data_IF_322618302540
#
_entry.id   IF_322618302540
#
_cell.length_a   1.000
_cell.length_b   1.000
_cell.length_c   1.000
_cell.angle_alpha   90.00
_cell.angle_beta   90.00
_cell.angle_gamma   90.00
#
_symmetry.space_group_name_H-M   'P 1'
#
loop_
_entity.id
_entity.type
_entity.pdbx_description
1 polymer ?
#
# COMPACT_ATOMS: atom_id res chain seq x y z
N UNK A 1 10.20 60.99 -5.61
CA UNK A 1 10.23 60.20 -4.73
C UNK A 1 8.94 59.29 -4.13
N UNK A 2 7.30 60.16 -4.12
CA UNK A 2 6.42 59.62 -3.82
C UNK A 2 6.13 58.53 -4.46
N UNK A 3 6.48 57.79 -5.83
CA UNK A 3 6.05 56.67 -6.63
C UNK A 3 6.81 55.47 -5.95
N UNK A 4 8.35 55.68 -5.40
CA UNK A 4 9.08 55.20 -5.23
C UNK A 4 8.77 53.98 -3.95
N UNK A 5 8.06 55.12 -3.09
CA UNK A 5 7.79 54.32 -1.66
C UNK A 5 6.23 53.22 -2.07
N UNK A 6 5.44 53.71 -2.79
CA UNK A 6 4.26 53.30 -3.82
C UNK A 6 5.06 51.65 -3.90
N UNK A 7 5.90 51.71 -4.28
CA UNK A 7 6.68 50.18 -5.13
C UNK A 7 7.22 49.46 -3.85
N UNK A 8 7.81 50.03 -3.53
CA UNK A 8 8.40 49.09 -2.50
C UNK A 8 7.52 48.72 -1.39
N UNK A 9 6.07 49.34 -0.98
CA UNK A 9 4.47 48.49 -0.74
C UNK A 9 4.06 47.66 -1.21
N UNK A 10 4.03 47.59 -2.19
CA UNK A 10 3.66 46.83 -3.15
C UNK A 10 4.22 45.29 -3.11
N UNK A 11 6.05 45.53 -3.51
CA UNK A 11 6.61 44.97 -2.95
C UNK A 11 6.80 43.96 -2.01
N UNK A 12 6.81 44.31 -1.01
CA UNK A 12 6.65 44.41 0.73
C UNK A 12 5.32 43.10 0.87
N UNK A 13 4.07 43.53 0.21
CA UNK A 13 2.79 42.51 0.44
C UNK A 13 3.12 41.12 -0.17
N UNK A 14 3.80 41.02 -1.42
CA UNK A 14 4.22 39.36 -1.42
C UNK A 14 5.11 38.82 -0.77
N UNK A 15 6.03 39.75 0.36
CA UNK A 15 6.96 38.41 0.92
C UNK A 15 6.10 38.23 2.60
N UNK A 16 4.67 38.14 2.56
CA UNK A 16 3.91 37.66 3.18
C UNK A 16 3.19 36.04 2.95
N UNK A 17 4.29 35.23 3.66
CA UNK A 17 3.65 33.53 3.37
C UNK A 17 2.54 33.78 4.03
N UNK A 18 1.48 32.88 3.80
CA UNK A 18 -0.05 32.36 4.43
C UNK A 18 0.43 31.15 5.22
N UNK A 19 1.32 30.76 5.17
CA UNK A 19 1.53 29.26 5.93
C UNK A 19 2.11 28.96 7.46
N UNK A 20 1.83 29.22 8.14
CA UNK A 20 2.12 28.67 9.58
C UNK A 20 3.64 27.77 10.01
N UNK A 21 5.10 28.67 10.20
CA UNK A 21 5.75 27.47 10.54
C UNK A 21 6.36 27.87 11.66
N UNK A 22 6.24 26.95 12.62
CA UNK A 22 6.84 26.86 13.94
C UNK A 22 8.36 26.17 14.09
N UNK A 23 9.10 26.93 14.19
CA UNK A 23 10.62 26.03 14.30
C UNK A 23 11.49 26.40 12.90
N UNK A 24 10.17 27.03 12.53
CA UNK A 24 11.34 27.30 10.66
C UNK A 24 10.62 28.43 10.64
N UNK A 25 11.61 29.16 9.47
CA UNK A 25 11.15 30.42 8.83
C UNK A 25 10.84 30.20 6.95
N UNK A 26 10.94 28.94 6.88
CA UNK A 26 10.16 28.14 5.61
C UNK A 26 9.79 27.27 5.34
N UNK A 27 8.29 27.69 5.51
CA UNK A 27 7.52 26.27 5.75
C UNK A 27 7.42 25.97 4.29
N UNK A 28 7.10 24.63 4.30
CA UNK A 28 6.80 23.61 3.43
C UNK A 28 5.59 23.49 2.96
N UNK A 29 4.75 23.91 3.66
CA UNK A 29 3.05 23.35 3.90
C UNK A 29 2.68 24.23 4.84
N UNK A 30 1.03 24.48 4.18
CA UNK A 30 0.44 25.31 5.04
C UNK A 30 -0.18 25.00 6.51
N UNK A 31 0.54 24.65 7.63
CA UNK A 31 1.46 24.53 8.78
C UNK A 31 2.68 23.40 8.82
N UNK A 32 3.78 23.78 8.79
CA UNK A 32 4.99 23.00 9.13
C UNK A 32 5.40 23.16 10.48
N UNK A 33 5.80 22.26 11.34
CA UNK A 33 6.52 22.03 12.48
C UNK A 33 7.86 21.49 11.97
N UNK A 34 8.96 22.43 12.14
CA UNK A 34 10.22 21.94 11.88
C UNK A 34 10.90 21.33 12.94
N UNK A 35 11.57 19.94 12.92
CA UNK A 35 12.91 20.16 14.36
C UNK A 35 12.85 18.51 14.08
N UNK A 36 13.98 17.82 14.49
CA UNK A 36 14.03 16.17 14.21
C UNK A 36 12.91 15.48 15.22
N UNK A 37 12.80 16.27 16.26
CA UNK A 37 12.11 15.37 17.42
C UNK A 37 10.88 16.42 17.79
N UNK A 38 10.47 17.24 16.63
CA UNK A 38 9.43 18.15 17.09
C UNK A 38 7.86 17.21 17.20
N UNK A 39 6.73 17.75 18.13
CA UNK A 39 5.82 16.89 17.73
C UNK A 39 4.62 18.15 18.34
N UNK A 40 3.47 17.59 17.44
CA UNK A 40 2.69 18.88 18.13
C UNK A 40 1.54 17.92 19.25
N UNK A 41 1.28 18.81 20.72
CA UNK A 41 0.33 18.12 21.48
C UNK A 41 -1.10 18.71 21.20
N UNK A 42 -2.32 18.08 21.12
CA UNK A 42 -3.55 18.74 21.05
C UNK A 42 -4.11 18.37 22.39
N UNK A 43 -4.48 19.25 23.49
CA UNK A 43 -4.89 19.12 24.86
C UNK A 43 -6.46 19.14 24.89
N UNK A 44 -7.09 18.47 25.97
CA UNK A 44 -8.73 19.32 26.27
C UNK A 44 -8.48 20.61 26.99
N UNK A 45 -9.40 21.27 27.23
CA UNK A 45 -9.82 22.58 27.85
C UNK A 45 -9.23 21.64 29.60
N UNK A 46 -8.60 22.90 30.15
CA UNK A 46 -8.56 22.49 31.86
C UNK A 46 -9.51 22.01 32.70
N UNK A 47 -9.30 21.49 33.62
CA UNK A 47 -10.32 20.31 34.15
C UNK A 47 -11.60 21.53 35.41
N UNK A 48 -11.03 22.64 34.83
CA UNK A 48 -12.19 24.00 34.88
C UNK A 48 -13.64 23.97 34.23
N UNK A 49 -13.16 23.79 32.79
CA UNK A 49 -13.98 23.74 31.58
C UNK A 49 -13.78 22.64 30.94
N UNK A 50 -13.17 21.29 31.49
CA UNK A 50 -14.09 20.28 31.58
C UNK A 50 -13.73 19.09 32.66
N UNK A 51 -14.95 19.02 33.12
CA UNK A 51 -14.32 18.25 34.33
C UNK A 51 -13.98 16.26 33.94
N UNK A 52 -14.15 16.01 32.56
CA UNK A 52 -13.38 14.67 32.16
C UNK A 52 -12.49 14.88 31.76
N UNK A 53 -11.62 16.19 31.79
CA UNK A 53 -9.85 16.43 31.83
C UNK A 53 -9.46 16.65 32.95
N UNK A 54 -9.28 14.94 33.70
CA UNK A 54 -8.43 14.87 34.91
C UNK A 54 -6.61 15.49 35.03
N UNK A 55 -6.54 16.25 34.15
CA UNK A 55 -5.06 16.56 34.06
C UNK A 55 -4.08 15.58 34.06
N UNK A 56 -4.41 14.57 33.92
CA UNK A 56 -3.81 12.83 34.42
C UNK A 56 -3.68 12.44 32.61
N UNK A 57 -4.48 12.06 32.08
CA UNK A 57 -4.73 11.17 30.89
C UNK A 57 -4.88 12.29 29.81
N UNK A 58 -3.82 12.08 28.82
CA UNK A 58 -3.69 12.52 27.40
C UNK A 58 -5.39 12.20 26.76
N UNK A 59 -5.07 13.30 26.00
CA UNK A 59 -6.97 13.41 25.48
C UNK A 59 -6.93 12.50 23.80
N UNK A 60 -7.48 11.85 23.55
CA UNK A 60 -7.12 11.18 22.43
C UNK A 60 -7.88 11.68 20.85
N UNK A 61 -7.47 12.10 20.06
CA UNK A 61 -7.44 12.82 19.06
C UNK A 61 -8.34 11.89 17.79
N UNK A 62 -9.04 12.40 17.51
CA UNK A 62 -9.91 11.73 16.21
C UNK A 62 -10.14 12.69 14.95
N UNK A 63 -10.36 12.13 13.62
CA UNK A 63 -10.83 12.89 12.30
C UNK A 63 -12.39 12.77 12.21
N UNK A 64 -12.96 13.57 12.39
CA UNK A 64 -14.89 14.13 12.30
C UNK A 64 -14.93 13.45 10.89
N UNK A 65 -16.18 13.93 10.24
CA UNK A 65 -16.96 13.81 9.16
C UNK A 65 -16.42 14.59 7.97
N UNK A 66 -16.03 15.74 8.73
CA UNK A 66 -15.21 16.80 8.10
C UNK A 66 -14.16 16.98 7.70
N UNK A 67 -12.97 15.61 8.51
CA UNK A 67 -11.73 15.72 7.83
C UNK A 67 -10.96 16.64 8.93
N UNK A 68 -12.05 16.94 10.37
CA UNK A 68 -11.38 18.04 10.86
C UNK A 68 -10.28 17.12 12.14
N UNK A 69 -9.15 17.27 13.00
CA UNK A 69 -8.82 17.02 13.95
C UNK A 69 -9.63 17.32 14.96
N UNK A 70 -10.14 16.21 15.71
CA UNK A 70 -10.99 16.84 16.70
C UNK A 70 -10.85 15.62 17.87
N UNK A 71 -11.12 16.45 19.94
CA UNK A 71 -10.70 15.97 21.21
C UNK A 71 -12.11 15.21 21.22
N UNK A 72 -11.79 14.35 22.12
CA UNK A 72 -12.74 13.44 22.65
C UNK A 72 -12.59 12.01 23.25
N UNK A 73 -13.77 11.27 23.48
CA UNK A 73 -14.03 9.90 24.71
C UNK A 73 -14.26 9.10 22.93
N UNK A 74 -14.16 8.99 21.75
CA UNK A 74 -14.08 8.09 20.93
C UNK A 74 -15.55 7.74 21.02
N UNK A 75 -16.51 8.18 21.81
CA UNK A 75 -17.75 7.93 21.70
C UNK A 75 -18.43 8.81 21.67
N UNK A 76 -18.37 9.43 20.60
CA UNK A 76 -19.28 10.91 20.07
C UNK A 76 -20.47 10.54 19.74
N UNK A 77 -21.97 11.13 20.31
CA UNK A 77 -23.09 10.98 19.82
C UNK A 77 -22.93 11.28 18.61
N UNK A 78 -23.10 10.43 18.00
CA UNK A 78 -23.24 11.14 15.95
C UNK A 78 -21.83 10.17 15.23
N UNK A 79 -21.43 8.97 15.56
CA UNK A 79 -20.68 8.12 14.98
C UNK A 79 -19.16 8.69 14.12
N UNK A 80 -18.58 8.91 15.18
CA UNK A 80 -17.10 9.23 14.73
C UNK A 80 -16.25 8.36 15.10
N UNK A 81 -15.96 8.23 13.79
CA UNK A 81 -15.29 6.60 13.48
C UNK A 81 -13.28 6.60 14.45
N UNK A 82 -13.06 5.80 13.95
CA UNK A 82 -11.61 5.72 15.32
C UNK A 82 -10.58 6.07 13.89
N UNK A 83 -9.60 6.97 14.46
CA UNK A 83 -8.29 7.12 13.67
C UNK A 83 -7.90 5.80 12.91
N UNK A 84 -8.15 5.88 11.49
CA UNK A 84 -8.05 4.91 10.78
C UNK A 84 -6.52 5.41 10.36
N UNK A 85 -5.55 4.77 10.67
CA UNK A 85 -4.40 5.30 9.94
C UNK A 85 -3.95 4.14 8.66
N UNK A 86 -4.17 5.05 7.17
CA UNK A 86 -4.01 4.58 6.04
C UNK A 86 -2.65 4.95 5.25
N UNK A 87 -2.28 3.42 5.03
CA UNK A 87 -0.97 3.13 4.52
C UNK A 87 -0.96 2.92 3.19
N UNK A 88 -1.15 3.70 2.39
CA UNK A 88 -0.86 3.89 0.70
C UNK A 88 0.01 3.62 0.00
N UNK A 89 0.72 2.42 -0.18
CA UNK A 89 1.83 2.52 -1.39
C UNK A 89 1.24 2.30 -2.66
N UNK A 90 1.62 3.19 -3.48
CA UNK A 90 1.28 2.68 -5.34
C UNK A 90 2.62 2.34 -5.94
N UNK A 91 2.30 1.28 -6.65
CA UNK A 91 3.46 0.07 -7.43
C UNK A 91 4.44 0.08 -6.03
N UNK A 92 3.92 -0.69 -4.94
CA UNK A 92 4.69 -2.07 -3.90
C UNK A 92 5.71 -2.96 -4.46
N UNK A 93 5.49 -3.27 -5.75
CA UNK A 93 5.70 -4.51 -6.59
C UNK A 93 6.78 -3.70 -7.68
N UNK A 94 8.15 -4.20 -7.33
CA UNK A 94 9.13 -3.79 -8.44
C UNK A 94 8.76 -3.94 -10.10
N UNK A 95 8.71 -3.15 -10.85
CA UNK A 95 7.98 -3.43 -12.27
C UNK A 95 9.14 -4.19 -13.25
N UNK A 96 10.44 -3.67 -13.13
CA UNK A 96 11.36 -4.47 -13.70
C UNK A 96 12.24 -5.58 -12.76
N UNK A 97 12.31 -6.42 -12.30
CA UNK A 97 13.45 -7.07 -11.02
C UNK A 97 14.07 -7.78 -12.43
N UNK A 98 14.08 -8.21 -12.92
CA UNK A 98 15.25 -8.45 -14.33
C UNK A 98 16.08 -7.51 -14.70
N UNK A 99 15.89 -6.24 -14.53
CA UNK A 99 16.88 -4.87 -14.48
C UNK A 99 17.25 -5.49 -15.96
N UNK A 100 16.23 -5.29 -17.31
CA UNK A 100 16.39 -5.46 -18.52
C UNK A 100 17.08 -3.63 -18.62
N UNK A 101 18.12 -3.85 -19.64
CA UNK A 101 18.37 -2.70 -20.00
C UNK A 101 17.98 -1.80 -21.11
N UNK A 102 16.41 -1.60 -21.30
CA UNK A 102 16.01 -1.33 -22.00
C UNK A 102 14.74 -0.29 -21.90
N UNK A 103 14.59 0.91 -22.76
CA UNK A 103 13.40 2.04 -22.10
C UNK A 103 12.31 1.38 -22.17
N UNK A 104 11.93 0.55 -22.56
CA UNK A 104 10.56 0.22 -23.21
C UNK A 104 9.78 -0.72 -22.07
N UNK A 105 8.43 -0.20 -21.92
CA UNK A 105 6.86 -0.45 -21.06
C UNK A 105 7.05 -2.19 -21.37
N UNK A 106 7.07 -2.61 -22.29
CA UNK A 106 7.23 -3.97 -22.99
C UNK A 106 8.22 -4.83 -21.88
N UNK A 107 8.94 -4.56 -20.93
CA UNK A 107 10.18 -5.32 -19.93
C UNK A 107 9.42 -5.13 -19.03
N UNK A 108 8.59 -4.08 -18.07
CA UNK A 108 8.08 -4.31 -17.29
C UNK A 108 7.37 -5.74 -16.70
N UNK A 109 7.97 -6.58 -16.39
CA UNK A 109 6.83 -7.89 -16.16
C UNK A 109 6.69 -8.13 -15.02
N UNK A 110 7.10 -7.07 -13.94
CA UNK A 110 6.70 -7.49 -12.55
C UNK A 110 7.46 -8.79 -11.78
N UNK A 111 7.25 -9.14 -10.63
CA UNK A 111 7.97 -10.12 -10.70
C UNK A 111 7.59 -11.59 -10.70
N UNK A 112 8.15 -12.61 -11.85
CA UNK A 112 7.58 -13.33 -12.72
C UNK A 112 7.84 -15.00 -11.86
N UNK A 113 6.70 -15.31 -11.92
CA UNK A 113 6.89 -17.09 -11.48
C UNK A 113 6.51 -17.80 -12.99
N UNK A 114 7.19 -18.96 -13.22
CA UNK A 114 7.54 -19.78 -14.37
C UNK A 114 6.61 -20.93 -13.42
N UNK A 115 6.22 -21.04 -14.32
CA UNK A 115 5.08 -22.65 -13.85
C UNK A 115 5.95 -23.54 -15.56
N UNK A 116 7.05 -24.39 -15.31
CA UNK A 116 7.44 -25.44 -16.46
C UNK A 116 6.53 -26.64 -16.97
N UNK A 117 6.44 -26.96 -17.64
CA UNK A 117 6.09 -28.03 -18.11
C UNK A 117 6.37 -29.87 -16.85
N UNK A 118 7.00 -29.58 -15.63
CA UNK A 118 7.17 -30.11 -15.19
C UNK A 118 5.96 -30.31 -13.87
N UNK A 119 5.47 -29.71 -13.96
CA UNK A 119 4.21 -29.02 -12.58
C UNK A 119 3.13 -28.59 -12.79
N UNK A 120 2.07 -29.06 -12.62
CA UNK A 120 0.87 -28.29 -12.69
C UNK A 120 0.57 -26.81 -11.62
N UNK A 121 1.53 -26.47 -10.76
CA UNK A 121 1.22 -25.43 -9.77
C UNK A 121 2.37 -24.85 -9.41
N UNK A 122 3.12 -23.68 -9.27
CA UNK A 122 4.12 -22.72 -8.76
C UNK A 122 3.43 -22.06 -8.11
N UNK A 123 3.90 -22.03 -6.96
CA UNK A 123 3.75 -20.84 -6.00
C UNK A 123 5.41 -19.56 -6.08
N UNK A 124 5.21 -19.01 -5.26
CA UNK A 124 6.46 -17.95 -5.08
C UNK A 124 6.22 -16.56 -4.44
N UNK A 125 6.81 -15.75 -3.74
CA UNK A 125 6.60 -14.83 -3.39
C UNK A 125 7.00 -13.66 -3.94
N UNK A 126 6.01 -12.53 -3.97
CA UNK A 126 5.87 -11.79 -4.83
C UNK A 126 6.89 -10.23 -4.20
N UNK A 127 6.55 -10.08 -3.12
CA UNK A 127 6.89 -8.73 -2.48
C UNK A 127 6.51 -8.98 -0.59
N UNK A 128 6.91 -8.15 -0.17
CA UNK A 128 6.57 -7.54 1.29
C UNK A 128 6.99 -6.88 1.41
N UNK A 129 6.13 -6.52 2.62
CA UNK A 129 6.70 -4.75 3.62
C UNK A 129 6.45 -4.97 4.99
N UNK A 130 6.83 -4.39 5.83
CA UNK A 130 6.96 -4.22 7.02
C UNK A 130 6.07 -3.11 7.48
N UNK A 131 5.40 -3.23 8.79
CA UNK A 131 4.46 -1.74 8.98
C UNK A 131 4.17 -2.20 10.66
N UNK A 132 3.97 -0.65 11.66
CA UNK A 132 3.51 -1.00 13.10
C UNK A 132 2.11 -1.13 13.11
N UNK A 133 1.90 -1.40 14.10
CA UNK A 133 0.33 -1.19 14.91
C UNK A 133 0.66 -0.79 16.04
N UNK A 134 -0.36 0.75 16.71
CA UNK A 134 0.40 1.10 17.55
C UNK A 134 -0.60 0.68 18.85
N UNK A 135 -1.46 -0.19 18.66
CA UNK A 135 -2.88 -1.16 19.68
C UNK A 135 -3.40 -2.30 18.84
N UNK A 136 -3.83 -3.25 20.12
CA UNK A 136 -4.54 -4.11 19.40
C UNK A 136 -5.73 -4.06 18.27
N UNK A 137 -5.53 -4.13 16.89
CA UNK A 137 -6.31 -3.41 15.86
C UNK A 137 -7.04 -4.27 14.78
N UNK A 138 -8.11 -3.90 14.17
CA UNK A 138 -8.73 -4.88 13.39
C UNK A 138 -7.79 -3.71 11.94
N UNK A 139 -7.28 -4.90 11.03
CA UNK A 139 -6.27 -4.36 10.04
C UNK A 139 -7.60 -5.09 8.80
N UNK A 140 -7.55 -3.82 7.67
CA UNK A 140 -8.24 -4.01 6.20
C UNK A 140 -6.68 -3.92 5.51
N UNK A 141 -6.29 -5.24 4.68
CA UNK A 141 -5.16 -5.07 3.50
C UNK A 141 -6.08 -5.67 2.37
N UNK A 142 -5.80 -4.07 1.28
CA UNK A 142 -6.33 -3.97 -0.04
C UNK A 142 -5.46 -4.14 -0.94
N UNK A 143 -5.77 -4.92 -1.95
CA UNK A 143 -4.28 -4.65 -2.80
C UNK A 143 -5.02 -4.76 -4.41
N UNK A 144 -4.44 -4.54 -5.60
CA UNK A 144 -4.39 -4.52 -6.64
C UNK A 144 -3.21 -4.88 -7.32
N UNK A 145 -3.14 -6.04 -7.79
CA UNK A 145 -1.51 -6.26 -8.90
C UNK A 145 -1.84 -6.51 -10.41
N UNK A 146 -1.72 -5.49 -11.06
CA UNK A 146 -1.45 -6.26 -12.62
C UNK A 146 -0.74 -7.75 -12.58
N UNK A 147 -1.09 -8.75 -13.45
CA UNK A 147 -0.77 -9.13 -14.10
C UNK A 147 -0.39 -9.31 -15.83
N UNK A 148 0.84 -9.74 -16.40
CA UNK A 148 1.10 -9.94 -17.56
C UNK A 148 1.95 -11.52 -17.47
N UNK A 149 1.20 -12.45 -18.82
CA UNK A 149 1.12 -13.48 -19.26
C UNK A 149 1.86 -14.05 -20.46
N UNK A 150 2.60 -15.42 -20.31
CA UNK A 150 3.22 -15.30 -21.47
C UNK A 150 3.44 -17.09 -21.20
N UNK A 151 3.62 -17.55 -22.57
CA UNK A 151 3.90 -18.84 -22.98
C UNK A 151 5.38 -19.35 -22.75
N UNK A 152 6.29 -18.99 -21.98
CA UNK A 152 7.65 -18.88 -22.62
C UNK A 152 8.24 -18.36 -20.74
N UNK A 153 9.61 -18.61 -20.10
CA UNK A 153 10.64 -18.44 -19.49
C UNK A 153 10.56 -16.96 -19.88
N UNK A 154 9.85 -15.65 -18.77
CA UNK A 154 9.85 -14.26 -18.90
C UNK A 154 11.28 -14.29 -17.97
N UNK A 155 12.14 -15.12 -17.41
CA UNK A 155 13.49 -14.58 -16.82
C UNK A 155 14.66 -14.57 -18.09
N UNK A 156 14.11 -15.61 -19.35
CA UNK A 156 15.27 -15.60 -20.09
C UNK A 156 15.63 -14.42 -20.55
N UNK A 157 16.57 -14.15 -20.87
CA UNK A 157 17.24 -13.11 -21.63
C UNK A 157 16.66 -12.49 -23.07
N UNK A 158 15.52 -11.87 -23.06
CA UNK A 158 14.96 -11.51 -24.39
C UNK A 158 13.42 -10.93 -23.46
N UNK A 159 12.73 -9.40 -24.30
CA UNK A 159 11.40 -9.73 -23.96
C UNK A 159 10.60 -10.85 -24.55
N UNK A 160 9.73 -11.11 -23.31
CA UNK A 160 8.75 -12.62 -24.14
C UNK A 160 7.56 -12.32 -25.21
N UNK A 161 7.35 -12.90 -26.25
CA UNK A 161 6.60 -12.87 -27.26
C UNK A 161 6.04 -14.00 -27.58
N UNK A 162 6.18 -15.39 -26.91
CA UNK A 162 5.85 -16.55 -27.00
C UNK A 162 3.75 -16.43 -26.24
N UNK A 163 3.02 -16.42 -27.12
CA UNK A 163 1.63 -16.48 -26.27
C UNK A 163 1.48 -17.88 -25.35
N UNK A 164 0.33 -18.04 -24.78
CA UNK A 164 0.39 -18.81 -24.31
C UNK A 164 -0.70 -19.81 -24.86
N UNK A 165 0.05 -21.65 -24.46
CA UNK A 165 -0.94 -22.45 -25.19
C UNK A 165 -2.64 -22.11 -25.25
N UNK A 166 -3.07 -21.86 -26.41
CA UNK A 166 -4.43 -22.01 -26.81
C UNK A 166 -5.58 -22.71 -26.32
N UNK A 167 -6.38 -23.27 -26.29
CA UNK A 167 -7.59 -24.11 -25.74
C UNK A 167 -7.19 -25.22 -24.46
N UNK A 168 -6.84 -24.43 -23.50
CA UNK A 168 -6.50 -24.44 -22.45
C UNK A 168 -7.11 -23.71 -21.36
N UNK A 169 -7.07 -24.15 -19.92
CA UNK A 169 -7.55 -22.90 -18.83
C UNK A 169 -6.27 -22.89 -17.80
N UNK A 170 -5.92 -21.62 -17.94
CA UNK A 170 -5.10 -21.36 -16.68
C UNK A 170 -5.77 -20.53 -15.66
N UNK A 171 -5.04 -20.42 -14.56
CA UNK A 171 -5.80 -19.94 -13.19
C UNK A 171 -4.27 -19.46 -12.25
N UNK A 172 -4.98 -18.19 -12.04
CA UNK A 172 -3.53 -16.72 -11.44
C UNK A 172 -3.96 -16.97 -10.26
N UNK A 173 -3.60 -16.91 -8.97
CA UNK A 173 -4.01 -16.39 -7.90
C UNK A 173 -3.15 -15.80 -7.25
N UNK A 174 -3.61 -14.49 -6.75
CA UNK A 174 -2.93 -13.71 -5.32
C UNK A 174 -3.02 -14.06 -3.91
N UNK A 175 -2.72 -13.94 -3.09
CA UNK A 175 -2.68 -13.79 -1.41
C UNK A 175 -1.83 -12.70 -0.86
N UNK A 176 -2.08 -12.97 0.77
CA UNK A 176 -0.63 -12.51 1.49
C UNK A 176 -1.34 -13.27 2.94
N UNK A 177 0.29 -13.62 3.20
CA UNK A 177 0.41 -13.98 4.49
C UNK A 177 0.74 -12.73 5.99
N UNK A 178 0.80 -13.13 6.62
CA UNK A 178 0.90 -11.96 7.86
C UNK A 178 2.45 -13.08 9.00
N UNK A 179 3.50 -12.59 9.13
CA UNK A 179 3.83 -12.60 10.31
C UNK A 179 3.72 -11.85 11.24
N UNK A 180 3.07 -12.14 12.59
CA UNK A 180 2.50 -11.17 13.49
C UNK A 180 3.52 -10.62 14.46
N UNK A 181 4.72 -10.82 14.70
CA UNK A 181 5.37 -10.18 15.56
C UNK A 181 6.81 -10.11 14.64
N UNK A 182 7.14 -10.13 13.25
CA UNK A 182 8.04 -10.47 12.40
C UNK A 182 9.52 -10.64 12.94
N UNK A 183 9.25 -11.94 13.55
CA UNK A 183 10.42 -12.70 14.35
C UNK A 183 10.55 -14.20 13.21
N UNK A 184 9.82 -14.12 12.08
CA UNK A 184 9.94 -15.40 11.18
C UNK A 184 8.94 -16.15 11.54
N UNK A 185 8.85 -16.80 10.69
CA UNK A 185 7.50 -17.96 10.21
C UNK A 185 7.05 -19.22 11.14
N UNK A 186 5.97 -18.83 12.11
CA UNK A 186 5.61 -19.98 12.65
C UNK A 186 4.74 -20.96 12.03
N UNK A 187 4.31 -22.26 12.31
CA UNK A 187 3.72 -23.58 11.82
C UNK A 187 1.77 -22.34 11.61
N UNK A 188 1.35 -21.57 12.15
CA UNK A 188 -0.19 -21.62 12.45
C UNK A 188 -0.18 -19.93 11.92
N UNK A 189 0.93 -19.31 11.52
CA UNK A 189 1.22 -17.69 10.68
C UNK A 189 1.26 -18.78 8.80
N UNK A 190 1.89 -19.73 8.76
CA UNK A 190 1.99 -19.80 6.89
C UNK A 190 0.83 -20.79 6.62
N UNK A 191 0.17 -21.84 7.72
CA UNK A 191 -1.19 -21.79 7.35
C UNK A 191 -2.28 -20.95 7.16
N UNK A 192 -2.02 -19.38 7.50
CA UNK A 192 -3.21 -18.49 7.49
C UNK A 192 -2.87 -17.62 5.97
N UNK A 193 -3.66 -17.63 4.95
CA UNK A 193 -3.98 -17.35 3.69
C UNK A 193 -5.12 -15.83 3.52
N UNK A 194 -4.39 -15.01 3.54
CA UNK A 194 -6.09 -14.21 3.54
C UNK A 194 -6.05 -13.35 2.39
N UNK A 195 -6.76 -12.82 1.94
CA UNK A 195 -7.20 -11.79 0.96
C UNK A 195 -6.60 -12.41 -0.77
N UNK A 196 -7.23 -13.71 -0.44
CA UNK A 196 -7.21 -14.88 -1.86
C UNK A 196 -7.58 -14.78 -3.02
N UNK A 197 -7.21 -14.39 -3.63
CA UNK A 197 -8.06 -14.39 -5.24
C UNK A 197 -7.85 -14.56 -6.70
N UNK A 198 -8.80 -15.49 -7.27
CA UNK A 198 -7.89 -16.45 -8.37
C UNK A 198 -8.87 -15.28 -9.40
N UNK A 199 -8.10 -15.65 -10.78
CA UNK A 199 -8.70 -15.19 -12.13
C UNK A 199 -8.01 -16.62 -13.10
N UNK A 200 -9.41 -16.62 -13.93
CA UNK A 200 -9.33 -17.98 -14.52
C UNK A 200 -9.42 -17.44 -16.07
N UNK A 201 -8.68 -17.84 -16.75
CA UNK A 201 -8.87 -17.87 -18.45
C UNK A 201 -8.59 -19.20 -19.55
N UNK A 202 -9.88 -18.96 -20.17
CA UNK A 202 -9.60 -19.89 -21.41
C UNK A 202 -8.84 -18.94 -22.38
N UNK A 203 -8.12 -20.00 -22.71
CA UNK A 203 -6.88 -19.39 -23.84
C UNK A 203 -7.52 -19.24 -25.03
N UNK A 204 -7.57 -18.25 -25.75
CA UNK A 204 -7.49 -18.19 -27.44
C UNK A 204 -6.04 -17.19 -27.80
N UNK A 205 -5.85 -17.30 -29.13
CA UNK A 205 -4.63 -17.09 -29.73
C UNK A 205 -4.99 -15.21 -29.32
N UNK A 206 -4.21 -14.71 -28.29
CA UNK A 206 -4.23 -13.67 -27.96
C UNK A 206 -5.25 -13.49 -27.01
N UNK A 207 -5.82 -13.92 -26.51
CA UNK A 207 -7.18 -14.06 -25.04
C UNK A 207 -6.63 -13.80 -23.83
N UNK A 208 -5.08 -13.23 -23.73
CA UNK A 208 -4.77 -12.53 -22.64
C UNK A 208 -3.53 -11.90 -23.45
N UNK A 209 -4.21 -10.60 -23.98
CA UNK A 209 -3.05 -9.43 -24.18
C UNK A 209 -3.16 -8.25 -22.82
N UNK A 210 -2.10 -8.29 -22.87
CA UNK A 210 -2.15 -6.43 -21.81
C UNK A 210 -1.79 -7.26 -20.06
N UNK A 211 -2.37 -5.98 -19.87
CA UNK A 211 -1.70 -6.37 -17.84
C UNK A 211 -3.52 -5.92 -17.26
N UNK A 212 -3.65 -7.72 -17.11
CA UNK A 212 -5.38 -7.77 -16.38
C UNK A 212 -4.83 -7.43 -14.98
N UNK A 213 -5.81 -6.59 -14.60
CA UNK A 213 -5.69 -6.50 -12.82
C UNK A 213 -6.31 -7.61 -11.96
N UNK A 214 -5.87 -8.01 -10.97
CA UNK A 214 -5.99 -8.64 -10.01
C UNK A 214 -6.52 -8.08 -8.45
N UNK A 215 -7.33 -8.06 -7.96
CA UNK A 215 -7.71 -7.39 -7.05
C UNK A 215 -7.97 -8.27 -5.41
N UNK A 216 -7.45 -7.94 -4.54
CA UNK A 216 -8.03 -8.74 -3.11
C UNK A 216 -8.24 -8.23 -2.02
N UNK A 217 -8.95 -8.29 -1.10
CA UNK A 217 -9.09 -7.60 0.01
C UNK A 217 -9.15 -8.93 1.72
N UNK A 218 -8.73 -8.65 2.80
CA UNK A 218 -8.67 -9.25 3.70
C UNK A 218 -8.66 -8.40 5.47
N UNK A 219 -9.36 -8.98 5.80
CA UNK A 219 -9.40 -8.70 7.32
C UNK A 219 -8.89 -9.32 7.84
N UNK A 220 -8.36 -8.86 9.23
CA UNK A 220 -7.51 -10.18 10.52
C UNK A 220 -6.83 -8.87 11.78
N UNK A 221 -7.40 -9.19 13.06
CA UNK A 221 -7.12 -8.72 14.22
C UNK A 221 -5.35 -8.85 14.45
N UNK A 222 -4.94 -7.52 14.44
CA UNK A 222 -3.26 -7.94 14.67
C UNK A 222 -2.80 -7.09 16.55
N UNK A 223 -2.35 -7.94 17.20
CA UNK A 223 -1.54 -7.41 18.37
C UNK A 223 -0.52 -5.38 18.38
N UNK A 224 -0.63 -4.89 18.98
CA UNK A 224 0.26 -4.32 19.43
C UNK A 224 2.12 -4.70 18.88
N UNK A 225 2.23 -3.91 17.72
CA UNK A 225 3.92 -4.24 17.28
C UNK A 225 4.14 -3.95 15.70
N UNK A 226 5.34 -4.11 15.57
CA UNK A 226 5.82 -4.63 14.04
C UNK A 226 5.70 -6.02 13.73
N UNK A 227 5.00 -5.61 12.54
CA UNK A 227 4.02 -6.72 12.12
C UNK A 227 5.15 -7.00 10.58
N UNK A 228 4.56 -8.05 9.27
CA UNK A 228 5.20 -8.08 8.09
C UNK A 228 4.34 -8.74 7.33
N UNK A 229 3.58 -8.18 6.25
CA UNK A 229 3.07 -8.68 5.25
C UNK A 229 4.03 -9.66 4.03
N UNK A 230 3.47 -10.41 3.36
CA UNK A 230 4.03 -10.85 2.46
C UNK A 230 3.36 -11.74 1.21
N UNK A 231 2.99 -11.14 0.41
CA UNK A 231 2.69 -11.35 -0.78
C UNK A 231 2.66 -12.25 -1.56
N UNK A 232 1.82 -13.56 -2.45
CA UNK A 232 2.47 -14.66 -2.85
C UNK A 232 1.62 -14.41 -4.43
N UNK A 233 2.33 -15.30 -5.93
CA UNK A 233 1.57 -15.69 -6.77
C UNK A 233 1.59 -17.18 -6.90
N UNK A 234 0.55 -16.99 -7.26
CA UNK A 234 0.27 -19.34 -7.93
C UNK A 234 -0.16 -19.06 -9.40
N UNK A 235 0.47 -19.61 -9.75
CA UNK A 235 0.47 -20.24 -11.29
C UNK A 235 -0.03 -21.57 -11.04
N UNK A 236 -1.24 -21.98 -11.88
CA UNK A 236 -1.73 -23.30 -12.35
C UNK A 236 -1.89 -22.99 -14.06
N UNK A 237 -1.46 -24.30 -14.38
CA UNK A 237 -1.35 -24.73 -15.97
C UNK A 237 -1.87 -25.92 -16.09
N UNK A 238 -1.58 -26.77 -17.00
CA UNK A 238 -1.42 -28.29 -17.70
C UNK A 238 -0.24 -28.01 -17.41
N UNK A 239 0.24 -29.63 -16.86
CA UNK A 239 1.74 -30.10 -16.53
C UNK A 239 2.92 -30.62 -17.76
N UNK A 240 2.14 -30.03 -19.04
CA UNK A 240 2.83 -30.17 -20.27
C UNK A 240 2.63 -29.03 -21.16
N UNK A 241 2.30 -27.90 -20.22
CA UNK A 241 2.42 -26.20 -21.02
C UNK A 241 2.97 -25.42 -20.22
N UNK A 242 3.75 -24.39 -20.54
CA UNK A 242 4.58 -23.64 -19.91
C UNK A 242 3.56 -22.50 -19.90
N UNK A 243 3.77 -21.79 -19.09
CA UNK A 243 3.05 -20.41 -18.56
C UNK A 243 3.90 -19.63 -17.50
N UNK A 244 4.12 -18.58 -17.62
CA UNK A 244 4.74 -17.69 -17.09
C UNK A 244 3.97 -16.17 -16.49
N UNK A 245 3.73 -16.01 -15.22
CA UNK A 245 3.00 -14.69 -15.45
C UNK A 245 3.96 -13.87 -13.86
N UNK A 246 4.20 -12.99 -14.74
CA UNK A 246 4.41 -11.26 -13.91
C UNK A 246 3.36 -11.02 -13.29
N UNK A 247 3.56 -11.06 -11.63
CA UNK A 247 2.98 -10.33 -11.07
C UNK A 247 3.73 -8.99 -10.95
N UNK A 248 2.99 -7.61 -11.23
CA UNK A 248 2.99 -6.21 -11.13
C UNK A 248 3.52 -5.73 -12.49
N UNK A 249 4.55 -4.81 -12.74
CA UNK A 249 5.16 -4.09 -13.75
C UNK A 249 4.46 -3.06 -14.89
N UNK A 250 3.35 -2.54 -14.09
CA UNK A 250 3.03 -1.47 -14.46
C UNK A 250 2.17 -0.48 -13.52
N UNK A 251 1.44 -0.71 -12.94
CA UNK A 251 0.81 -0.31 -11.73
C UNK A 251 0.00 -0.61 -10.90
N UNK A 252 0.77 -1.11 -9.86
CA UNK A 252 -0.61 -2.03 -8.92
C UNK A 252 -0.78 -1.12 -7.50
N UNK A 253 -1.45 -1.35 -6.38
CA UNK A 253 -1.40 -0.70 -5.66
C UNK A 253 -1.61 -1.61 -4.20
N UNK A 254 -1.64 -1.02 -3.34
CA UNK A 254 -1.56 -1.60 -2.35
C UNK A 254 -2.23 -0.38 -1.18
N UNK A 255 -2.98 -1.03 0.02
CA UNK A 255 -4.15 0.19 1.34
C UNK A 255 -3.81 -0.64 2.26
N UNK A 256 -3.24 -0.31 3.45
CA UNK A 256 -3.68 -0.90 4.86
C UNK A 256 -4.11 0.20 5.40
N UNK A 257 -5.26 -0.09 6.08
CA UNK A 257 -6.54 0.76 6.83
C UNK A 257 -6.17 -0.18 8.59
N UNK A 258 -5.66 0.37 9.28
CA UNK A 258 -5.85 0.32 10.56
C UNK A 258 -7.26 0.61 11.90
N UNK A 259 -7.71 -0.17 12.23
CA UNK A 259 -9.09 0.43 12.74
C UNK A 259 -8.63 0.22 14.12
N UNK A 260 -8.46 1.31 15.12
CA UNK A 260 -8.25 1.38 16.72
C UNK A 260 -9.81 1.81 16.94
#
# INVERSE_FOLDING_TARGET
MRKNYLFIFILLSSLCSAQVGIGTTDPQKELHVAGANSTIRIVKLNSFYNPDNDGLKPAKVFVDGLGDLAIGDGSGIGNVESLNFLIVNNNFIGDNPNNWNVQDEINNTGFVINNDTTQTTVEGEITSLTFDVPNQSLIEVKYGITLYCKGENMNAHAPPYVDITPGEAINMITYFRVDINNDGWDGDEWNKTYGKKGQYHETQAGGISGFPYMNGQGYFSLPEGTHKIYFYGVVNDHGVSYTSVGFGGLQDYLKIRIYN
#
